data_IF_396849838645
#
_entry.id   IF_396849838645
#
_cell.length_a   1.000
_cell.length_b   1.000
_cell.length_c   1.000
_cell.angle_alpha   90.00
_cell.angle_beta   90.00
_cell.angle_gamma   90.00
#
_symmetry.space_group_name_H-M   'P 1'
#
loop_
_entity.id
_entity.type
_entity.pdbx_description
1 polymer ?
#
# COMPACT_ATOMS: atom_id res chain seq x y z
N UNK A 1 -19.49 10.70 -30.43
CA UNK A 1 -19.41 9.94 -30.67
C UNK A 1 -19.32 9.10 -29.03
N UNK A 2 -20.11 8.35 -28.91
CA UNK A 2 -20.53 7.86 -27.44
C UNK A 2 -20.05 6.70 -27.84
N UNK A 3 -19.11 6.48 -26.78
CA UNK A 3 -18.16 4.97 -26.50
C UNK A 3 -19.54 4.21 -25.94
N UNK A 4 -19.80 3.05 -26.97
CA UNK A 4 -20.46 2.08 -26.12
C UNK A 4 -19.49 1.26 -24.92
N UNK A 5 -20.26 1.50 -24.16
CA UNK A 5 -20.05 1.49 -22.25
C UNK A 5 -20.91 0.09 -22.48
N UNK A 6 -21.12 -1.31 -21.94
CA UNK A 6 -21.97 -2.02 -21.73
C UNK A 6 -22.89 -2.73 -22.60
N UNK A 7 -22.93 -2.91 -23.83
CA UNK A 7 -24.01 -3.01 -24.78
C UNK A 7 -23.57 -4.77 -25.05
N UNK A 8 -24.36 -5.75 -24.37
CA UNK A 8 -24.63 -6.88 -24.32
C UNK A 8 -25.04 -7.79 -23.16
N UNK A 9 -26.42 -7.40 -23.02
CA UNK A 9 -27.66 -8.37 -22.46
C UNK A 9 -28.74 -8.07 -22.04
N UNK A 10 -29.63 -7.85 -22.82
CA UNK A 10 -30.90 -8.19 -22.60
C UNK A 10 -31.70 -8.95 -21.86
N UNK A 11 -32.12 -8.35 -20.73
CA UNK A 11 -33.15 -9.07 -19.34
C UNK A 11 -33.55 -10.29 -19.28
N UNK A 12 -34.50 -10.81 -18.31
CA UNK A 12 -35.23 -10.37 -17.36
C UNK A 12 -35.37 -10.36 -15.97
N UNK A 13 -36.08 -9.77 -15.48
CA UNK A 13 -36.76 -9.78 -13.98
C UNK A 13 -36.28 -10.65 -12.58
N UNK A 14 -35.88 -10.71 -11.85
CA UNK A 14 -35.84 -10.59 -10.60
C UNK A 14 -36.67 -10.18 -9.30
N UNK A 15 -37.82 -10.74 -8.47
CA UNK A 15 -38.29 -10.20 -7.71
C UNK A 15 -37.53 -9.50 -5.76
N UNK A 16 -37.87 -8.79 -5.18
CA UNK A 16 -37.52 -8.29 -4.24
C UNK A 16 -38.02 -9.65 -3.06
N UNK A 17 -36.67 -9.73 -2.22
CA UNK A 17 -36.72 -10.56 -0.75
C UNK A 17 -36.30 -9.58 0.19
N UNK A 18 -37.30 -8.96 1.17
CA UNK A 18 -37.02 -7.83 2.31
C UNK A 18 -36.36 -8.32 3.67
N UNK A 19 -36.03 -7.51 4.22
CA UNK A 19 -35.02 -7.27 5.10
C UNK A 19 -35.45 -8.12 6.46
N UNK A 20 -34.87 -8.07 7.71
CA UNK A 20 -35.22 -8.87 9.34
C UNK A 20 -35.66 -8.09 10.09
N UNK A 21 -35.72 -8.47 11.20
CA UNK A 21 -35.69 -8.41 12.37
C UNK A 21 -34.57 -8.23 13.72
N UNK A 22 -33.98 -7.99 14.05
CA UNK A 22 -33.37 -7.49 15.25
C UNK A 22 -33.93 -6.62 16.89
N UNK A 23 -33.47 -7.55 17.72
CA UNK A 23 -34.47 -6.82 18.46
C UNK A 23 -32.73 -6.94 19.99
N UNK A 24 -32.59 -5.95 21.01
CA UNK A 24 -32.43 -5.87 21.52
C UNK A 24 -31.67 -6.14 22.67
N UNK A 25 -30.92 -5.73 23.98
CA UNK A 25 -31.26 -5.42 24.55
C UNK A 25 -30.12 -4.39 25.19
N UNK A 26 -30.23 -3.16 25.70
CA UNK A 26 -30.04 -2.24 26.53
C UNK A 26 -29.26 -2.53 28.37
N UNK A 27 -28.06 -1.75 28.42
CA UNK A 27 -28.00 -1.39 29.88
C UNK A 27 -27.31 -0.21 29.97
N UNK A 28 -27.79 0.53 30.47
CA UNK A 28 -27.11 2.15 31.09
C UNK A 28 -26.70 2.17 32.41
N UNK A 29 -25.68 2.69 32.62
CA UNK A 29 -24.78 3.53 33.75
C UNK A 29 -23.83 4.67 33.51
N UNK A 30 -24.09 5.84 33.77
CA UNK A 30 -23.40 6.93 33.77
C UNK A 30 -23.05 6.82 35.60
N UNK A 31 -22.47 7.99 36.19
CA UNK A 31 -20.99 8.23 35.76
C UNK A 31 -20.25 8.52 37.40
N UNK A 32 -19.08 8.85 37.44
CA UNK A 32 -18.14 9.02 38.65
C UNK A 32 -16.96 10.10 38.29
N UNK A 33 -16.88 11.17 38.94
CA UNK A 33 -15.76 11.83 38.89
C UNK A 33 -14.70 11.59 39.92
N UNK A 34 -13.56 12.25 39.66
CA UNK A 34 -12.22 11.73 40.20
C UNK A 34 -10.96 12.28 39.53
N UNK A 35 -11.35 14.10 39.88
CA UNK A 35 -9.87 14.87 39.97
C UNK A 35 -8.23 14.32 40.28
N UNK A 36 -7.47 14.74 39.50
CA UNK A 36 -5.71 15.30 40.02
C UNK A 36 -4.75 14.28 40.42
N UNK A 37 -4.20 14.20 39.36
CA UNK A 37 -2.16 14.79 40.28
C UNK A 37 -1.30 15.38 38.87
N UNK A 38 -1.07 16.06 39.46
CA UNK A 38 0.05 17.30 38.30
C UNK A 38 1.28 16.69 38.95
N UNK A 39 2.28 16.37 37.86
CA UNK A 39 3.56 16.40 38.18
C UNK A 39 4.47 17.06 37.42
N UNK A 40 4.61 17.96 37.24
CA UNK A 40 5.67 19.41 36.44
C UNK A 40 6.99 18.60 36.52
N UNK A 41 7.47 18.59 35.35
CA UNK A 41 9.13 18.84 35.52
C UNK A 41 9.61 19.45 33.96
N UNK A 42 9.21 20.88 34.26
CA UNK A 42 10.34 21.71 33.05
C UNK A 42 11.50 21.87 32.89
N UNK A 43 11.78 21.31 32.12
CA UNK A 43 13.62 21.92 31.61
C UNK A 43 13.38 22.73 30.44
N UNK A 44 13.48 23.66 30.63
CA UNK A 44 13.40 24.47 28.77
C UNK A 44 15.41 24.94 28.79
N UNK A 45 15.38 24.50 27.74
CA UNK A 45 17.28 25.14 27.16
C UNK A 45 16.87 26.61 26.35
N UNK A 46 17.02 27.39 26.69
CA UNK A 46 16.35 28.61 26.16
C UNK A 46 17.73 29.07 25.59
N UNK A 47 17.03 29.66 23.76
CA UNK A 47 18.50 30.84 23.17
C UNK A 47 18.15 31.83 23.67
N UNK A 48 19.08 32.58 24.44
CA UNK A 48 19.08 34.24 23.90
C UNK A 48 20.63 34.43 24.19
N UNK A 49 21.20 35.38 23.06
CA UNK A 49 22.49 35.62 23.16
C UNK A 49 22.53 37.03 24.55
N UNK A 50 23.55 37.55 25.36
CA UNK A 50 23.74 38.64 25.79
C UNK A 50 24.85 39.51 25.90
N UNK A 51 25.80 39.71 25.52
CA UNK A 51 26.99 40.94 25.95
C UNK A 51 28.37 40.60 26.54
N UNK A 52 29.16 41.08 25.63
CA UNK A 52 29.90 41.61 26.08
C UNK A 52 31.26 41.90 26.95
N UNK A 53 32.81 41.36 26.34
CA UNK A 53 34.16 41.69 27.09
C UNK A 53 34.75 41.03 28.11
N UNK A 54 35.65 40.58 27.12
CA UNK A 54 37.03 39.98 27.97
C UNK A 54 37.61 39.87 29.38
N UNK A 55 37.92 38.42 29.97
CA UNK A 55 39.51 38.22 30.08
C UNK A 55 40.19 37.45 30.07
N UNK A 56 41.43 37.37 29.83
CA UNK A 56 41.95 36.12 29.60
C UNK A 56 42.68 35.70 31.15
N UNK A 57 42.44 34.28 31.29
CA UNK A 57 42.95 33.72 32.71
C UNK A 57 43.77 32.40 32.54
N UNK A 58 44.84 32.20 32.66
CA UNK A 58 45.80 31.00 32.44
C UNK A 58 45.06 29.98 33.52
N UNK A 59 44.59 28.84 32.99
CA UNK A 59 44.91 27.80 34.07
C UNK A 59 45.68 26.89 33.20
N UNK A 60 46.50 25.80 34.40
CA UNK A 60 48.14 24.79 34.02
C UNK A 60 47.51 24.01 33.11
N UNK A 61 48.89 23.61 32.46
CA UNK A 61 48.95 22.12 31.95
C UNK A 61 48.78 20.69 32.41
N UNK A 62 48.00 20.39 32.50
CA UNK A 62 47.60 18.93 32.76
C UNK A 62 48.14 17.79 32.28
N UNK A 63 48.81 17.08 33.09
CA UNK A 63 50.08 16.30 32.51
C UNK A 63 49.32 15.20 31.58
N UNK A 64 50.20 15.48 30.33
CA UNK A 64 49.56 14.44 29.30
C UNK A 64 50.58 12.64 29.15
N UNK A 65 50.30 11.90 29.95
CA UNK A 65 51.59 10.86 29.54
C UNK A 65 51.66 10.47 28.13
N UNK A 66 52.34 10.65 27.48
CA UNK A 66 53.07 10.32 26.18
C UNK A 66 53.89 8.64 26.11
N UNK A 67 53.02 8.00 25.71
CA UNK A 67 53.28 6.41 24.63
C UNK A 67 52.51 5.83 25.34
N UNK A 68 51.38 5.17 24.84
CA UNK A 68 51.76 3.79 24.38
C UNK A 68 50.37 3.37 23.26
N UNK A 69 51.20 3.45 21.88
CA UNK A 69 50.27 2.44 20.92
C UNK A 69 50.01 0.98 20.73
N UNK A 70 49.20 0.75 21.89
CA UNK A 70 49.23 -0.95 21.63
C UNK A 70 47.81 -1.65 22.39
N UNK A 71 46.61 -1.09 21.52
CA UNK A 71 45.67 -1.99 21.99
C UNK A 71 44.23 -1.33 20.75
N UNK A 72 44.30 -1.49 19.82
CA UNK A 72 43.80 -1.11 18.39
C UNK A 72 43.67 -2.89 17.38
N UNK A 73 43.62 -3.87 18.32
CA UNK A 73 42.87 -4.83 18.16
C UNK A 73 41.68 -5.54 17.43
N UNK A 74 41.38 -5.12 16.24
CA UNK A 74 40.07 -5.80 15.50
C UNK A 74 38.73 -5.86 16.53
N UNK A 75 38.52 -4.42 16.35
CA UNK A 75 37.21 -4.68 16.46
C UNK A 75 36.78 -4.62 14.63
N UNK A 76 36.52 -6.04 14.47
CA UNK A 76 35.87 -5.95 12.95
C UNK A 76 34.55 -5.00 13.20
N UNK A 77 34.87 -3.86 12.21
CA UNK A 77 33.78 -3.39 11.74
C UNK A 77 33.02 -3.97 10.55
N UNK A 78 31.59 -4.72 11.15
CA UNK A 78 31.02 -5.14 10.45
C UNK A 78 30.42 -3.71 9.89
N UNK A 79 31.06 -3.90 8.40
CA UNK A 79 30.64 -3.32 7.24
C UNK A 79 29.00 -3.73 7.36
N UNK A 80 27.84 -3.31 7.72
CA UNK A 80 26.62 -3.32 7.16
C UNK A 80 26.92 -2.81 5.64
N UNK A 81 27.25 -4.31 5.10
CA UNK A 81 27.09 -3.95 3.81
C UNK A 81 25.00 -3.44 3.44
N UNK A 82 25.38 -2.05 3.29
CA UNK A 82 23.78 -1.60 2.42
C UNK A 82 23.80 -2.44 1.51
N UNK A 83 22.81 -3.70 1.88
CA UNK A 83 22.17 -4.63 1.00
C UNK A 83 21.77 -3.85 -0.28
N UNK A 84 22.24 -3.99 -1.57
CA UNK A 84 21.48 -3.01 -2.35
C UNK A 84 20.08 -3.43 -2.64
N UNK A 85 19.40 -2.16 -2.36
CA UNK A 85 17.94 -2.77 -2.73
C UNK A 85 17.73 -3.46 -3.79
N UNK A 86 17.63 -4.71 -3.99
CA UNK A 86 17.11 -5.65 -5.57
C UNK A 86 15.84 -5.43 -5.65
N UNK A 87 14.62 -4.82 -4.90
CA UNK A 87 13.53 -4.45 -5.46
C UNK A 87 13.41 -3.43 -6.31
N UNK A 88 12.28 -3.62 -7.18
CA UNK A 88 11.54 -2.35 -8.35
C UNK A 88 10.12 -2.07 -7.90
N UNK A 89 10.03 -0.56 -8.57
CA UNK A 89 9.20 -0.07 -8.32
C UNK A 89 7.92 -1.20 -8.30
N UNK A 90 6.58 -1.10 -7.66
CA UNK A 90 5.60 -2.08 -7.65
C UNK A 90 4.21 -1.66 -7.73
N UNK A 91 3.48 -1.86 -8.27
CA UNK A 91 2.08 -1.94 -8.19
C UNK A 91 1.15 -2.74 -7.55
N UNK A 92 -0.15 -3.09 -7.25
CA UNK A 92 -1.26 -3.28 -7.04
C UNK A 92 -2.18 -2.76 -8.08
N UNK A 93 -2.73 -3.85 -8.60
CA UNK A 93 -3.78 -2.93 -10.08
C UNK A 93 -4.90 -3.76 -10.13
N UNK A 94 -6.07 -3.15 -9.92
CA UNK A 94 -7.58 -3.36 -9.93
C UNK A 94 -8.00 -3.73 -11.21
N UNK A 95 -8.45 -5.21 -11.53
CA UNK A 95 -9.62 -4.84 -12.82
C UNK A 95 -10.73 -5.63 -12.54
N UNK A 96 -11.92 -5.24 -12.80
CA UNK A 96 -12.90 -5.50 -12.80
C UNK A 96 -13.63 -6.94 -13.82
N UNK A 97 -14.13 -7.78 -13.44
CA UNK A 97 -14.38 -9.03 -14.95
C UNK A 97 -16.12 -9.36 -14.43
N UNK A 98 -16.98 -9.46 -15.39
CA UNK A 98 -18.22 -10.06 -15.75
C UNK A 98 -18.93 -10.86 -14.84
N UNK A 99 -17.39 -12.40 -14.88
CA UNK A 99 -18.33 -13.49 -14.44
C UNK A 99 -16.38 -14.48 -14.11
N UNK A 100 -17.07 -15.50 -13.28
CA UNK A 100 -16.10 -16.15 -13.11
C UNK A 100 -14.86 -16.78 -13.77
N UNK A 101 -15.49 -17.49 -14.92
CA UNK A 101 -14.83 -17.72 -16.07
C UNK A 101 -14.29 -16.96 -16.87
N UNK A 102 -14.60 -15.46 -17.14
CA UNK A 102 -13.45 -14.21 -17.61
C UNK A 102 -12.49 -13.98 -16.63
N UNK A 103 -12.68 -13.93 -15.11
CA UNK A 103 -11.75 -13.83 -14.05
C UNK A 103 -10.60 -14.51 -13.99
N UNK A 104 -11.26 -16.03 -14.03
CA UNK A 104 -9.93 -17.20 -13.99
C UNK A 104 -9.21 -16.86 -15.10
N UNK A 105 -9.98 -17.08 -16.15
CA UNK A 105 -8.76 -17.11 -17.51
C UNK A 105 -8.09 -15.71 -17.75
N UNK A 106 -8.40 -14.49 -17.45
CA UNK A 106 -7.62 -13.76 -17.29
C UNK A 106 -6.58 -13.34 -16.76
N UNK A 107 -6.91 -13.69 -15.10
CA UNK A 107 -5.73 -14.31 -13.98
C UNK A 107 -4.67 -14.95 -14.70
N UNK A 108 -5.33 -16.42 -14.83
CA UNK A 108 -4.60 -17.33 -15.68
C UNK A 108 -3.53 -16.84 -16.88
N UNK A 109 -3.77 -15.89 -17.60
CA UNK A 109 -3.23 -15.29 -19.08
C UNK A 109 -2.38 -14.45 -18.36
N UNK A 110 -2.69 -13.36 -17.32
CA UNK A 110 -1.33 -12.40 -17.47
C UNK A 110 -0.46 -13.06 -16.61
N UNK A 111 -0.48 -14.29 -16.07
CA UNK A 111 0.53 -14.76 -15.07
C UNK A 111 1.36 -15.68 -15.90
N UNK A 112 0.78 -15.84 -16.76
CA UNK A 112 1.30 -16.70 -17.69
C UNK A 112 2.50 -15.89 -18.47
N UNK A 113 1.82 -14.84 -19.34
CA UNK A 113 2.70 -14.00 -20.04
C UNK A 113 3.88 -13.33 -19.39
N UNK A 114 3.72 -13.74 -17.68
CA UNK A 114 4.52 -12.88 -16.88
C UNK A 114 4.59 -11.31 -16.86
N UNK A 115 3.05 -11.22 -17.17
CA UNK A 115 2.73 -9.54 -16.84
C UNK A 115 2.91 -9.29 -15.30
N UNK A 116 2.25 -10.40 -14.71
CA UNK A 116 1.84 -10.05 -13.33
C UNK A 116 2.57 -11.28 -12.77
N UNK A 117 3.07 -11.17 -10.96
CA UNK A 117 3.63 -12.30 -10.27
C UNK A 117 2.74 -13.20 -9.77
N UNK A 118 1.12 -12.53 -9.12
CA UNK A 118 0.36 -12.71 -8.78
C UNK A 118 -1.08 -12.42 -8.70
N UNK A 119 -2.18 -12.77 -9.03
CA UNK A 119 -3.91 -12.10 -9.10
C UNK A 119 -3.92 -13.09 -8.15
N UNK A 120 -5.29 -11.94 -7.22
CA UNK A 120 -6.19 -12.41 -6.43
C UNK A 120 -7.67 -12.62 -6.98
N UNK A 121 -8.09 -13.11 -7.09
CA UNK A 121 -9.94 -13.27 -7.31
C UNK A 121 -10.84 -13.18 -6.25
N UNK A 122 -11.37 -11.96 -6.45
CA UNK A 122 -12.63 -11.62 -5.29
C UNK A 122 -13.90 -11.76 -5.76
N UNK A 123 -14.60 -12.88 -5.85
CA UNK A 123 -16.14 -13.34 -5.95
C UNK A 123 -16.85 -12.39 -5.53
N UNK A 124 -18.11 -12.28 -6.27
CA UNK A 124 -19.28 -11.96 -6.17
C UNK A 124 -19.39 -10.27 -5.37
N UNK A 125 -18.35 -9.44 -6.40
CA UNK A 125 -19.00 -8.02 -6.12
C UNK A 125 -19.88 -7.73 -6.62
N UNK A 126 -20.46 -6.35 -6.03
CA UNK A 126 -21.80 -5.59 -6.82
C UNK A 126 -20.85 -4.25 -7.43
N UNK A 127 -20.71 -3.54 -8.42
CA UNK A 127 -20.55 -2.86 -9.16
C UNK A 127 -22.04 -2.06 -9.47
N UNK A 128 -21.84 -0.44 -8.88
CA UNK A 128 -22.94 0.51 -8.83
C UNK A 128 -22.23 1.51 -9.65
N UNK A 129 -23.02 1.95 -10.93
CA UNK A 129 -22.26 3.43 -11.44
C UNK A 129 -23.40 4.02 -12.20
N UNK A 130 -22.99 5.27 -12.42
CA UNK A 130 -24.19 5.62 -13.59
C UNK A 130 -24.17 5.96 -15.20
N UNK A 131 -25.11 5.65 -15.71
CA UNK A 131 -25.25 5.03 -17.35
C UNK A 131 -26.29 5.00 -17.74
N UNK A 132 -26.39 5.67 -19.39
CA UNK A 132 -28.03 5.46 -19.80
C UNK A 132 -29.02 6.26 -18.65
N UNK A 133 -28.39 7.46 -18.07
CA UNK A 133 -29.32 8.44 -17.54
C UNK A 133 -30.05 7.26 -16.20
N UNK A 134 -29.62 6.62 -15.53
CA UNK A 134 -29.77 5.39 -14.53
C UNK A 134 -29.15 5.29 -14.02
N UNK A 135 -28.82 4.52 -12.56
CA UNK A 135 -27.96 3.83 -12.00
C UNK A 135 -28.11 2.17 -12.30
N UNK A 136 -27.40 1.71 -12.56
CA UNK A 136 -26.82 0.30 -13.12
C UNK A 136 -26.14 -0.30 -11.65
N UNK A 137 -26.46 -1.24 -12.03
CA UNK A 137 -25.93 -2.78 -11.09
C UNK A 137 -25.56 -4.00 -11.45
N UNK A 138 -24.18 -4.39 -11.44
CA UNK A 138 -23.77 -5.48 -11.74
C UNK A 138 -23.36 -6.02 -11.04
N UNK A 139 -22.82 -7.46 -11.18
CA UNK A 139 -22.40 -8.68 -10.54
C UNK A 139 -21.01 -9.33 -11.53
N UNK A 140 -19.89 -8.51 -10.60
CA UNK A 140 -18.76 -9.12 -11.07
C UNK A 140 -17.60 -9.99 -10.19
N UNK A 141 -16.21 -9.37 -10.35
CA UNK A 141 -15.50 -10.28 -9.53
C UNK A 141 -14.07 -8.98 -9.68
N UNK A 142 -13.53 -9.11 -8.68
CA UNK A 142 -12.49 -7.94 -8.79
C UNK A 142 -10.99 -8.84 -8.74
N UNK A 143 -9.95 -8.81 -9.90
CA UNK A 143 -8.85 -8.93 -9.85
C UNK A 143 -7.87 -8.30 -9.05
N UNK A 144 -7.11 -8.68 -8.02
CA UNK A 144 -6.23 -7.60 -7.28
C UNK A 144 -4.73 -8.06 -7.77
N UNK A 145 -3.90 -8.02 -8.59
CA UNK A 145 -3.25 -8.07 -9.48
C UNK A 145 -1.69 -7.70 -8.84
N UNK A 146 -0.74 -8.01 -8.48
CA UNK A 146 0.90 -7.98 -8.37
C UNK A 146 1.82 -7.41 -9.08
N UNK A 147 2.46 -6.02 -9.78
CA UNK A 147 3.28 -6.58 -10.80
C UNK A 147 4.58 -5.44 -10.52
N UNK A 148 5.10 -5.29 -11.60
CA UNK A 148 6.15 -4.03 -11.49
C UNK A 148 4.88 -3.08 -12.38
N UNK A 149 5.61 -1.59 -11.64
CA UNK A 149 5.16 -0.03 -12.24
C UNK A 149 5.47 -0.35 -13.58
N UNK A 150 6.27 -0.70 -14.10
CA UNK A 150 6.63 -0.95 -15.81
C UNK A 150 6.28 -1.59 -16.62
N UNK A 151 5.59 -2.84 -16.17
CA UNK A 151 4.17 -3.49 -16.83
C UNK A 151 3.02 -2.98 -16.61
N UNK A 152 2.74 -2.12 -16.39
CA UNK A 152 1.30 -1.16 -16.38
C UNK A 152 1.06 -1.38 -17.31
N UNK A 153 1.48 -0.30 -18.80
CA UNK A 153 1.45 -0.30 -20.28
C UNK A 153 0.52 -1.71 -20.39
N UNK A 154 1.57 -2.61 -20.88
CA UNK A 154 1.83 -4.19 -21.22
C UNK A 154 -0.11 -4.77 -20.80
N UNK A 155 0.22 -4.73 -19.42
CA UNK A 155 -0.87 -5.16 -18.24
C UNK A 155 -2.30 -4.77 -18.97
N UNK A 156 -2.77 -3.54 -19.05
CA UNK A 156 -3.59 -2.60 -19.76
C UNK A 156 -3.93 -3.14 -21.23
N UNK A 157 -2.86 -3.02 -21.79
CA UNK A 157 -3.51 -3.77 -23.87
C UNK A 157 -3.70 -5.30 -23.49
N UNK A 158 -2.68 -5.96 -22.47
CA UNK A 158 -3.31 -6.98 -22.77
C UNK A 158 -4.99 -7.48 -22.03
N UNK A 159 -5.37 -6.84 -20.57
CA UNK A 159 -6.77 -6.89 -20.31
C UNK A 159 -7.59 -5.96 -21.68
N UNK A 160 -6.98 -5.31 -21.90
CA UNK A 160 -8.09 -4.76 -23.59
C UNK A 160 -8.13 -5.75 -24.39
N UNK A 161 -7.49 -6.33 -24.92
CA UNK A 161 -7.21 -7.36 -25.79
C UNK A 161 -8.17 -8.70 -25.94
N UNK A 162 -8.33 -9.12 -24.08
CA UNK A 162 -8.73 -9.49 -23.53
C UNK A 162 -10.12 -9.79 -22.76
N UNK A 163 -10.62 -8.56 -22.39
CA UNK A 163 -11.86 -8.22 -21.91
C UNK A 163 -12.80 -8.35 -22.80
N UNK A 164 -14.22 -8.31 -22.10
CA UNK A 164 -15.29 -8.28 -23.10
C UNK A 164 -16.06 -7.16 -22.53
N UNK A 165 -15.21 -5.62 -22.10
CA UNK A 165 -15.88 -4.99 -22.22
C UNK A 165 -14.99 -3.77 -22.59
N UNK A 166 -15.85 -3.03 -23.71
CA UNK A 166 -15.25 -1.93 -24.50
C UNK A 166 -14.29 -1.29 -23.87
N UNK A 167 -14.56 -0.98 -22.81
CA UNK A 167 -13.43 0.50 -21.58
C UNK A 167 -13.07 -0.32 -20.31
N UNK A 168 -12.70 -1.58 -20.25
CA UNK A 168 -12.50 -2.51 -18.91
C UNK A 168 -11.80 -1.16 -17.94
N UNK A 169 -12.39 -1.35 -16.84
CA UNK A 169 -11.60 -1.02 -15.18
C UNK A 169 -10.47 -1.31 -15.37
N UNK A 170 -9.30 -0.58 -15.27
CA UNK A 170 -8.09 -1.17 -14.66
C UNK A 170 -7.43 0.23 -14.14
N UNK A 171 -6.71 -0.04 -12.90
CA UNK A 171 -6.35 1.36 -12.33
C UNK A 171 -5.50 0.64 -11.42
N UNK A 172 -4.08 1.53 -11.04
CA UNK A 172 -3.19 1.27 -10.07
C UNK A 172 -2.73 1.80 -8.91
N UNK A 173 -2.46 1.15 -8.03
CA UNK A 173 -1.78 2.05 -6.65
C UNK A 173 -0.85 1.80 -6.64
N UNK A 174 0.72 2.34 -5.85
CA UNK A 174 1.95 1.98 -5.95
C UNK A 174 2.11 1.35 -4.28
N UNK A 175 3.16 0.22 -4.67
CA UNK A 175 3.63 -0.82 -3.28
C UNK A 175 4.54 0.25 -3.01
N UNK A 176 4.67 0.65 -1.42
CA UNK A 176 5.28 2.04 -1.16
C UNK A 176 5.73 0.94 -0.17
N UNK A 177 6.15 -0.86 0.49
CA UNK A 177 7.10 -1.16 1.32
C UNK A 177 6.01 -2.56 1.34
N UNK A 178 6.93 -3.28 1.96
CA UNK A 178 6.51 -5.14 2.41
C UNK A 178 7.68 -5.89 2.81
N UNK A 179 7.42 -7.14 2.69
CA UNK A 179 8.47 -8.12 3.28
C UNK A 179 9.02 -8.22 1.67
N UNK A 180 10.56 -7.88 1.76
CA UNK A 180 11.71 -7.80 0.87
C UNK A 180 11.64 -9.07 -0.27
N UNK A 181 11.57 -10.33 0.71
CA UNK A 181 12.06 -11.49 -0.10
C UNK A 181 10.60 -11.54 -1.09
N UNK A 182 9.16 -10.86 -0.40
CA UNK A 182 8.25 -11.03 -1.19
C UNK A 182 8.19 -10.03 -2.35
N UNK A 183 8.83 -8.84 -2.37
CA UNK A 183 8.99 -7.91 -3.39
C UNK A 183 10.29 -8.08 -4.40
N UNK A 184 11.29 -8.60 -4.11
CA UNK A 184 11.96 -9.20 -4.61
C UNK A 184 11.59 -10.58 -5.36
N UNK A 185 10.63 -11.48 -4.62
CA UNK A 185 9.79 -12.53 -5.98
C UNK A 185 8.77 -11.73 -6.73
N UNK A 186 8.29 -10.47 -6.89
CA UNK A 186 7.33 -10.28 -7.68
C UNK A 186 8.22 -9.49 -8.90
N UNK A 187 9.45 -9.12 -8.30
CA UNK A 187 10.69 -8.66 -9.29
C UNK A 187 10.89 -10.14 -10.74
N UNK A 188 11.18 -10.96 -10.26
CA UNK A 188 11.95 -12.51 -10.18
C UNK A 188 11.15 -13.03 -11.28
N UNK A 189 9.84 -12.83 -10.68
CA UNK A 189 8.60 -13.71 -11.53
C UNK A 189 7.82 -13.12 -12.68
N UNK A 190 8.51 -11.68 -13.05
CA UNK A 190 7.39 -10.86 -14.41
C UNK A 190 8.74 -10.47 -15.37
N UNK A 191 8.41 -10.15 -16.31
CA UNK A 191 9.22 -9.73 -17.37
C UNK A 191 8.92 -8.59 -18.30
N UNK A 192 9.70 -7.24 -18.12
CA UNK A 192 9.78 -6.70 -19.33
C UNK A 192 9.47 -6.28 -20.74
#
# INVERSE_FOLDING_TARGET
MAFLCLKAFSSPSVSPYRAAPSTLLLRRRLPLIGTFCVLSFSAIAAITCYNGRLYPHNFPTFLWPKNFNLLRKGIHSTKMAAESSTTVPSIVAYVTVPNREAGKKLAESIVKEKLAACVNVVPGIQSVYWWDDKIQTDTEELLIIKTRESLLTRLIEHVKSNHEYDVPEVISLPITGGNDKYLEWIKNSTRE
#
